data_IF_116028022878
#
_entry.id   IF_116028022878
#
_cell.length_a   1.000
_cell.length_b   1.000
_cell.length_c   1.000
_cell.angle_alpha   90.00
_cell.angle_beta   90.00
_cell.angle_gamma   90.00
#
_symmetry.space_group_name_H-M   'P 1'
#
loop_
_entity.id
_entity.type
_entity.pdbx_description
1 polymer ?
#
# COMPACT_ATOMS: atom_id res chain seq x y z
N UNK A 1 34.80 -15.63 -26.64
CA UNK A 1 33.96 -14.91 -27.21
C UNK A 1 32.41 -15.68 -26.99
N UNK A 2 31.93 -16.00 -25.99
CA UNK A 2 30.26 -15.48 -25.65
C UNK A 2 29.84 -15.28 -24.23
N UNK A 3 29.41 -14.10 -24.98
CA UNK A 3 28.92 -13.64 -23.06
C UNK A 3 28.25 -12.88 -23.40
N UNK A 4 27.91 -11.86 -24.49
CA UNK A 4 27.01 -10.48 -24.31
C UNK A 4 25.68 -10.91 -25.17
N UNK A 5 24.90 -11.81 -24.92
CA UNK A 5 23.41 -11.61 -25.65
C UNK A 5 22.82 -12.13 -24.63
N UNK A 6 23.17 -12.29 -23.46
CA UNK A 6 21.66 -12.51 -22.24
C UNK A 6 21.76 -11.43 -21.46
N UNK A 7 21.93 -10.49 -21.66
CA UNK A 7 22.27 -8.99 -20.86
C UNK A 7 21.35 -8.39 -21.46
N UNK A 8 20.43 -8.89 -22.77
CA UNK A 8 20.43 -8.16 -23.61
C UNK A 8 18.31 -8.83 -23.40
N UNK A 9 18.36 -10.10 -23.24
CA UNK A 9 17.08 -10.42 -23.45
C UNK A 9 16.44 -10.50 -22.03
N UNK A 10 17.47 -10.13 -20.74
CA UNK A 10 16.69 -9.80 -19.29
C UNK A 10 16.22 -8.10 -19.06
N UNK A 11 16.65 -7.50 -19.89
CA UNK A 11 16.48 -6.04 -20.06
C UNK A 11 15.27 -5.91 -21.05
N UNK A 12 14.87 -6.49 -22.13
CA UNK A 12 13.71 -6.86 -22.65
C UNK A 12 12.70 -7.51 -22.13
N UNK A 13 13.02 -8.40 -21.58
CA UNK A 13 12.18 -9.01 -20.37
C UNK A 13 11.13 -7.96 -19.24
N UNK A 14 12.04 -7.36 -18.68
CA UNK A 14 11.91 -6.53 -17.87
C UNK A 14 10.93 -5.29 -18.16
N UNK A 15 10.89 -4.85 -19.27
CA UNK A 15 10.57 -3.95 -20.13
C UNK A 15 8.91 -4.57 -20.96
N UNK A 16 8.67 -5.83 -20.52
CA UNK A 16 7.45 -6.45 -21.10
C UNK A 16 6.42 -6.78 -20.03
N UNK A 17 6.84 -6.80 -18.59
CA UNK A 17 5.69 -6.60 -17.45
C UNK A 17 5.06 -5.47 -17.24
N UNK A 18 5.73 -4.56 -17.95
CA UNK A 18 4.62 -3.33 -18.13
C UNK A 18 3.14 -3.22 -18.86
N UNK A 19 2.70 -4.66 -19.09
CA UNK A 19 1.35 -4.61 -20.34
C UNK A 19 0.41 -5.05 -19.44
N UNK A 20 -0.21 -4.20 -19.14
CA UNK A 20 -1.55 -4.01 -18.25
C UNK A 20 -2.33 -4.59 -18.80
N UNK A 21 -3.53 -6.39 -18.25
CA UNK A 21 -4.40 -6.16 -18.54
C UNK A 21 -5.78 -5.78 -19.13
N UNK A 22 -5.78 -5.67 -20.06
CA UNK A 22 -6.93 -5.00 -20.79
C UNK A 22 -6.64 -3.38 -21.19
N UNK A 23 -5.15 -3.42 -21.34
CA UNK A 23 -5.20 -2.08 -22.14
C UNK A 23 -5.07 -0.73 -21.99
N UNK A 24 -5.35 -1.17 -20.42
CA UNK A 24 -4.79 -0.22 -19.42
C UNK A 24 -3.34 0.26 -18.93
N UNK A 25 -2.37 1.60 -19.79
CA UNK A 25 -1.61 2.06 -18.93
C UNK A 25 -1.54 1.99 -17.62
N UNK A 26 -1.17 1.00 -16.54
CA UNK A 26 -0.46 1.33 -15.08
C UNK A 26 0.60 2.05 -15.13
N UNK A 27 0.21 3.45 -14.83
CA UNK A 27 2.01 3.33 -14.45
C UNK A 27 2.29 3.15 -12.90
N UNK A 28 2.67 2.50 -12.93
CA UNK A 28 3.41 1.69 -11.81
C UNK A 28 4.16 3.38 -11.10
N UNK A 29 4.21 4.01 -9.73
CA UNK A 29 4.71 4.82 -9.59
C UNK A 29 4.71 4.05 -8.12
N UNK A 30 6.57 3.07 -8.72
CA UNK A 30 7.21 2.78 -7.93
C UNK A 30 7.50 3.74 -6.83
N UNK A 31 6.45 4.07 -5.73
CA UNK A 31 7.11 4.46 -3.85
C UNK A 31 7.68 3.47 -3.13
N UNK A 32 9.25 3.76 -3.20
CA UNK A 32 9.88 3.38 -2.75
C UNK A 32 9.42 1.91 -1.68
N UNK A 33 9.54 0.83 -1.56
CA UNK A 33 9.77 -0.44 -1.12
C UNK A 33 8.10 -0.74 -1.40
N UNK A 34 8.38 -2.22 -2.17
CA UNK A 34 7.78 -3.41 -2.72
C UNK A 34 6.05 -3.38 -2.29
N UNK A 35 5.17 -3.56 -3.03
CA UNK A 35 4.05 -3.39 -2.92
C UNK A 35 2.84 -1.98 -1.96
N UNK A 36 3.24 -0.91 -3.29
CA UNK A 36 2.61 0.19 -3.06
C UNK A 36 1.39 -0.16 -4.21
N UNK A 37 0.09 -0.31 -3.82
CA UNK A 37 -1.07 -0.52 -4.82
C UNK A 37 -0.76 -0.03 -6.16
N UNK A 38 -0.99 -0.60 -6.76
CA UNK A 38 -1.05 0.25 -8.40
C UNK A 38 -2.18 1.03 -8.22
N UNK A 39 -1.23 2.37 -8.75
CA UNK A 39 -2.43 3.53 -8.90
C UNK A 39 -2.94 3.38 -10.55
N UNK A 40 -4.41 3.93 -10.48
CA UNK A 40 -5.02 3.46 -12.02
C UNK A 40 -4.87 4.90 -12.40
N UNK A 41 -4.83 5.12 -14.02
CA UNK A 41 -4.05 6.04 -14.96
C UNK A 41 -5.90 6.77 -14.94
N UNK A 42 -6.85 6.11 -15.09
CA UNK A 42 -8.01 6.24 -15.65
C UNK A 42 -8.87 7.03 -14.85
N UNK A 43 -8.04 7.60 -13.12
CA UNK A 43 -9.27 7.91 -12.07
C UNK A 43 -8.21 9.30 -11.61
N UNK A 44 -8.93 10.28 -11.17
CA UNK A 44 -8.48 11.73 -10.94
C UNK A 44 -7.53 11.40 -9.80
N UNK A 45 -6.86 12.13 -9.45
CA UNK A 45 -5.17 11.91 -8.68
C UNK A 45 -5.81 11.89 -7.45
N UNK A 46 -6.87 12.58 -6.84
CA UNK A 46 -7.21 12.55 -5.41
C UNK A 46 -8.17 11.16 -5.31
N UNK A 47 -8.61 10.38 -6.05
CA UNK A 47 -8.67 9.29 -5.90
C UNK A 47 -8.51 7.86 -6.02
N UNK A 48 -7.14 8.52 -7.06
CA UNK A 48 -6.22 7.34 -7.47
C UNK A 48 -5.04 7.11 -5.87
N UNK A 49 -4.71 8.24 -5.56
CA UNK A 49 -4.10 8.13 -4.43
C UNK A 49 -4.42 7.20 -3.02
N UNK A 50 -5.72 6.64 -2.86
CA UNK A 50 -6.65 6.18 -2.28
C UNK A 50 -6.69 4.70 -2.16
N UNK A 51 -5.67 4.34 -3.47
CA UNK A 51 -5.66 2.85 -3.60
C UNK A 51 -4.29 2.06 -2.99
N UNK A 52 -3.49 3.47 -2.43
CA UNK A 52 -2.58 3.23 -1.52
C UNK A 52 -2.69 3.20 -0.60
N UNK A 53 -2.23 1.83 0.22
CA UNK A 53 -2.68 1.31 1.56
C UNK A 53 -1.75 2.74 2.46
N UNK A 54 -2.85 3.31 3.53
CA UNK A 54 -2.35 4.21 4.33
C UNK A 54 -2.50 5.77 3.55
N UNK A 55 -3.17 5.50 2.69
CA UNK A 55 -3.65 6.86 2.24
C UNK A 55 -5.16 6.88 2.20
N UNK A 56 -5.82 7.20 2.71
CA UNK A 56 -7.16 7.59 2.82
C UNK A 56 -7.78 9.22 2.03
N UNK A 57 -9.37 9.38 2.28
CA UNK A 57 -9.59 10.55 1.33
C UNK A 57 -8.83 11.97 2.13
N UNK A 58 -9.11 12.21 3.27
CA UNK A 58 -8.26 13.47 3.97
C UNK A 58 -6.74 13.62 3.67
N UNK A 59 -5.68 12.34 3.92
CA UNK A 59 -4.65 12.31 3.27
C UNK A 59 -4.39 12.82 1.52
N UNK A 60 -5.44 12.29 0.98
CA UNK A 60 -5.19 12.43 -0.21
C UNK A 60 -5.45 14.06 -1.10
N UNK A 61 -6.86 14.32 -0.42
CA UNK A 61 -6.90 15.89 -0.50
C UNK A 61 -5.74 16.48 -0.03
N UNK A 62 -5.41 16.56 1.10
CA UNK A 62 -4.35 17.50 1.80
C UNK A 62 -2.83 17.21 1.03
N UNK A 63 -2.54 16.08 0.44
CA UNK A 63 -1.17 15.81 -0.75
C UNK A 63 -1.31 16.87 -2.12
N UNK A 64 -3.34 16.90 -2.50
CA UNK A 64 -3.19 17.38 -3.90
C UNK A 64 -3.40 19.20 -3.55
N UNK A 65 -3.68 19.56 -2.70
CA UNK A 65 -3.75 20.89 -1.97
C UNK A 65 -2.52 21.61 -1.82
N UNK A 66 -2.00 20.78 -1.29
CA UNK A 66 0.21 20.82 -0.57
C UNK A 66 0.35 21.26 -2.21
N UNK A 67 0.05 19.95 -2.94
CA UNK A 67 1.01 20.46 -4.65
C UNK A 67 0.47 21.63 -5.75
N UNK A 68 -0.70 22.10 -4.78
CA UNK A 68 -1.41 23.00 -5.95
C UNK A 68 -1.68 22.98 -7.35
N UNK A 69 -2.07 21.08 -7.40
CA UNK A 69 -2.21 21.10 -8.91
C UNK A 69 -3.85 20.64 -8.82
N UNK A 70 -4.24 20.81 -10.17
CA UNK A 70 -5.59 20.55 -10.22
C UNK A 70 -5.90 19.31 -9.54
N UNK A 71 -6.74 18.67 -9.77
CA UNK A 71 -7.59 17.72 -9.75
C UNK A 71 -7.70 16.40 -11.30
N UNK A 72 -6.41 16.61 -11.57
CA UNK A 72 -6.51 16.11 -13.17
C UNK A 72 -5.95 14.77 -12.87
N UNK A 73 -6.83 13.59 -14.14
CA UNK A 73 -6.30 12.57 -14.17
C UNK A 73 -4.83 12.25 -14.30
N UNK A 74 -4.69 11.01 -13.69
CA UNK A 74 -3.13 10.59 -13.47
C UNK A 74 -2.38 10.44 -14.58
N UNK A 75 -3.24 10.08 -15.42
CA UNK A 75 -2.57 9.97 -17.28
C UNK A 75 -2.22 11.27 -17.44
N UNK A 76 -2.50 12.68 -17.29
CA UNK A 76 -2.67 14.08 -17.58
C UNK A 76 -1.31 14.36 -17.24
N UNK A 77 -1.17 13.70 -16.40
CA UNK A 77 0.30 14.20 -14.76
C UNK A 77 1.55 14.41 -15.77
N UNK A 78 2.25 15.60 -16.15
CA UNK A 78 3.66 15.67 -16.35
C UNK A 78 4.49 14.83 -15.37
N UNK A 79 6.21 14.55 -16.02
CA UNK A 79 6.52 14.46 -15.03
C UNK A 79 7.01 14.54 -14.03
N UNK A 80 7.19 16.13 -13.70
CA UNK A 80 7.86 17.15 -12.92
C UNK A 80 6.60 16.62 -12.01
N UNK A 81 5.13 16.95 -12.33
CA UNK A 81 3.78 16.53 -11.06
C UNK A 81 4.28 15.20 -10.44
N UNK A 82 4.20 14.51 -11.18
CA UNK A 82 4.92 12.69 -10.57
C UNK A 82 5.98 12.58 -9.49
N UNK A 83 7.20 13.60 -10.38
CA UNK A 83 8.42 13.69 -8.99
C UNK A 83 8.06 14.14 -7.61
N UNK A 84 7.14 15.52 -7.64
CA UNK A 84 6.47 16.20 -6.59
C UNK A 84 5.31 15.42 -5.75
N UNK A 85 4.97 14.14 -6.06
CA UNK A 85 3.79 13.42 -5.60
C UNK A 85 4.78 12.53 -4.97
N UNK A 86 6.12 11.81 -5.53
CA UNK A 86 6.47 10.86 -5.54
C UNK A 86 7.41 11.61 -4.15
N UNK A 87 8.19 12.54 -4.02
CA UNK A 87 8.37 13.71 -3.27
C UNK A 87 7.45 13.64 -1.17
N UNK A 88 6.59 14.17 -1.70
CA UNK A 88 5.57 14.55 -0.93
C UNK A 88 4.82 12.94 -0.25
N UNK A 89 4.82 12.02 -0.97
CA UNK A 89 4.45 10.63 -0.62
C UNK A 89 5.63 9.81 0.38
N UNK A 90 7.00 10.44 -0.14
CA UNK A 90 7.67 9.59 0.37
C UNK A 90 7.63 10.34 2.19
N UNK A 91 7.27 11.03 2.57
CA UNK A 91 6.77 12.01 4.05
C UNK A 91 6.07 10.83 4.41
N UNK A 92 5.53 10.20 4.01
CA UNK A 92 4.48 9.22 4.39
C UNK A 92 4.54 8.35 4.58
N UNK A 93 4.40 6.94 5.81
CA UNK A 93 4.34 5.66 6.42
C UNK A 93 3.76 5.20 5.30
N UNK A 94 3.66 4.41 4.63
CA UNK A 94 2.57 3.80 3.36
C UNK A 94 2.62 2.51 3.12
N UNK A 95 2.36 1.76 2.63
CA UNK A 95 2.04 0.19 1.90
C UNK A 95 2.94 -0.96 3.09
N UNK A 96 3.71 -1.24 2.94
CA UNK A 96 4.46 -2.33 3.51
C UNK A 96 4.95 -2.17 4.54
N UNK A 97 5.76 -0.77 4.96
CA UNK A 97 6.29 -0.13 5.76
C UNK A 97 5.02 0.25 7.35
N UNK A 98 4.09 1.00 6.43
CA UNK A 98 2.89 0.82 7.78
C UNK A 98 2.15 -0.30 8.05
N UNK A 99 2.27 -1.40 7.44
CA UNK A 99 2.08 -2.97 7.47
C UNK A 99 3.17 -3.64 8.71
N UNK A 100 4.17 -3.16 8.66
CA UNK A 100 5.05 -3.74 9.18
C UNK A 100 5.58 -2.94 10.52
N UNK A 101 4.86 -1.83 10.81
CA UNK A 101 4.57 -0.66 11.66
C UNK A 101 3.55 -1.43 12.37
N UNK A 102 2.45 -1.58 12.13
CA UNK A 102 1.02 -2.12 13.05
C UNK A 102 1.24 -3.55 13.61
N UNK A 103 1.96 -4.54 12.79
CA UNK A 103 2.38 -5.44 12.99
C UNK A 103 3.77 -5.31 14.29
N UNK A 104 4.52 -4.46 14.13
CA UNK A 104 5.19 -4.27 15.42
C UNK A 104 4.36 -4.31 16.51
N UNK A 105 3.63 -3.17 16.21
CA UNK A 105 2.58 -2.59 17.58
C UNK A 105 2.02 -3.78 18.08
N UNK A 106 1.20 -4.72 17.31
CA UNK A 106 0.59 -5.82 18.08
C UNK A 106 1.31 -6.83 18.39
N UNK A 107 3.00 -7.07 17.73
CA UNK A 107 4.00 -7.52 18.76
C UNK A 107 4.37 -7.29 20.19
N UNK A 108 4.65 -5.48 19.84
CA UNK A 108 4.52 -5.72 21.32
C UNK A 108 3.45 -5.31 22.21
N UNK A 109 2.72 -5.36 22.32
CA UNK A 109 1.44 -5.79 22.84
C UNK A 109 1.14 -7.24 23.55
N UNK A 110 1.15 -8.08 22.42
CA UNK A 110 1.57 -9.51 22.69
C UNK A 110 2.87 -9.94 24.01
N UNK A 111 4.21 -9.17 23.44
CA UNK A 111 5.09 -9.63 24.15
C UNK A 111 5.04 -8.94 26.41
N UNK A 112 4.66 -7.78 26.01
CA UNK A 112 3.52 -7.09 27.47
C UNK A 112 2.88 -8.28 27.83
N UNK A 113 1.93 -9.11 27.49
CA UNK A 113 0.89 -10.02 27.93
C UNK A 113 -0.03 -8.90 28.04
N UNK A 114 -0.53 -7.67 27.97
CA UNK A 114 -1.69 -7.22 28.35
C UNK A 114 -3.03 -7.48 27.56
N UNK A 115 -4.02 -7.29 27.94
CA UNK A 115 -5.37 -8.12 27.79
C UNK A 115 -5.62 -7.84 26.12
N UNK A 116 -5.13 -6.78 25.70
CA UNK A 116 -4.93 -6.67 24.13
C UNK A 116 -4.56 -7.37 23.22
N UNK A 117 -3.32 -7.54 23.83
CA UNK A 117 -2.03 -8.70 23.12
C UNK A 117 -3.17 -10.05 23.34
N UNK A 118 -3.28 -10.27 24.92
CA UNK A 118 -4.40 -12.01 24.28
C UNK A 118 -5.30 -11.90 23.56
N UNK A 119 -5.98 -10.88 23.28
CA UNK A 119 -6.79 -10.51 22.36
C UNK A 119 -6.15 -10.77 20.73
N UNK A 120 -5.83 -10.09 20.61
CA UNK A 120 -5.12 -10.25 19.37
C UNK A 120 -4.72 -11.88 18.75
N UNK A 121 -4.04 -12.67 19.78
CA UNK A 121 -3.20 -13.68 19.45
C UNK A 121 -4.31 -14.77 19.66
N UNK A 122 -5.93 -14.69 20.24
CA UNK A 122 -6.80 -15.54 20.26
C UNK A 122 -8.09 -14.48 18.87
N UNK A 123 -7.66 -13.75 17.96
CA UNK A 123 -8.35 -13.41 17.22
C UNK A 123 -9.92 -13.10 17.44
N UNK A 124 -9.52 -12.59 18.60
CA UNK A 124 -10.85 -12.00 19.07
C UNK A 124 -10.89 -10.28 19.32
N UNK A 125 -12.65 -9.43 19.25
CA UNK A 125 -12.47 -8.24 18.96
C UNK A 125 -11.66 -7.53 20.45
N UNK A 126 -10.78 -6.96 20.53
CA UNK A 126 -10.28 -5.97 21.73
C UNK A 126 -11.01 -4.71 22.06
N UNK A 127 -12.03 -4.52 21.35
CA UNK A 127 -12.90 -3.03 21.89
C UNK A 127 -13.94 -3.74 22.76
N UNK A 128 -14.35 -4.50 23.69
CA UNK A 128 -15.60 -4.68 24.33
C UNK A 128 -16.87 -5.08 23.63
N UNK A 129 -16.90 -5.59 22.27
CA UNK A 129 -17.69 -5.92 21.35
C UNK A 129 -18.06 -7.60 21.83
N UNK A 130 -19.81 -7.83 21.78
CA UNK A 130 -19.78 -9.02 22.30
C UNK A 130 -19.72 -10.35 21.23
N UNK A 131 -19.12 -11.00 21.91
CA UNK A 131 -18.13 -12.24 21.43
C UNK A 131 -19.52 -13.62 20.74
N UNK A 132 -20.41 -13.25 21.14
CA UNK A 132 -21.59 -14.93 21.35
C UNK A 132 -21.66 -14.60 19.67
N UNK A 133 -22.31 -14.05 19.02
CA UNK A 133 -22.93 -13.52 17.69
C UNK A 133 -22.01 -12.98 16.90
N UNK A 134 -21.24 -11.92 17.07
CA UNK A 134 -20.85 -11.01 16.09
C UNK A 134 -19.58 -11.00 16.18
N UNK A 135 -18.61 -11.91 16.42
CA UNK A 135 -16.85 -12.54 16.21
C UNK A 135 -16.72 -12.24 15.24
N UNK A 136 -17.55 -13.52 14.13
CA UNK A 136 -16.87 -13.92 13.03
C UNK A 136 -16.10 -13.40 11.78
N UNK A 137 -16.39 -11.93 11.57
CA UNK A 137 -15.34 -11.55 11.03
C UNK A 137 -13.71 -11.23 11.42
N UNK A 138 -13.64 -11.15 12.82
CA UNK A 138 -12.32 -11.24 13.55
C UNK A 138 -12.00 -12.57 13.84
N UNK A 139 -12.66 -13.74 13.75
CA UNK A 139 -12.27 -14.89 13.78
C UNK A 139 -11.42 -15.40 12.24
N UNK A 140 -12.18 -14.89 11.28
CA UNK A 140 -11.81 -15.19 9.85
C UNK A 140 -10.65 -14.27 9.28
N UNK A 141 -10.28 -13.45 10.13
CA UNK A 141 -9.35 -12.62 9.79
C UNK A 141 -7.70 -13.23 10.47
N UNK A 142 -6.95 -14.07 10.23
CA UNK A 142 -5.70 -14.42 10.90
C UNK A 142 -5.16 -13.29 10.78
N UNK A 143 -4.87 -11.98 12.10
CA UNK A 143 -3.64 -11.09 12.12
C UNK A 143 -2.89 -10.78 12.96
N UNK A 144 -2.60 -12.46 13.38
CA UNK A 144 -1.46 -13.14 13.68
C UNK A 144 -1.23 -14.27 13.42
N UNK A 145 -0.08 -14.86 12.65
CA UNK A 145 0.91 -16.41 12.53
C UNK A 145 1.37 -16.24 13.47
N UNK A 146 1.82 -16.26 14.34
CA UNK A 146 2.28 -16.76 15.47
C UNK A 146 2.06 -18.97 15.50
N UNK A 147 3.30 -19.01 14.96
CA UNK A 147 3.67 -20.59 15.61
C UNK A 147 3.33 -20.75 16.73
N UNK A 148 2.40 -21.67 16.87
CA UNK A 148 2.72 -22.55 18.10
C UNK A 148 3.36 -23.09 18.02
#
# INVERSE_FOLDING_TARGET
MFGSARIFSDIALGLRQNLSFRGVRVQNINIGGGMGGEIPDNKRLEYALQHLHGIGRSKAHHIVCELGVENKFVKDLSKRELYSIRELLSKYLIGNDLKKCVERDVVRLVGIQCYRGIRHVDNLPCRGQRTHTNARTRRSRKTFSGSR
#
